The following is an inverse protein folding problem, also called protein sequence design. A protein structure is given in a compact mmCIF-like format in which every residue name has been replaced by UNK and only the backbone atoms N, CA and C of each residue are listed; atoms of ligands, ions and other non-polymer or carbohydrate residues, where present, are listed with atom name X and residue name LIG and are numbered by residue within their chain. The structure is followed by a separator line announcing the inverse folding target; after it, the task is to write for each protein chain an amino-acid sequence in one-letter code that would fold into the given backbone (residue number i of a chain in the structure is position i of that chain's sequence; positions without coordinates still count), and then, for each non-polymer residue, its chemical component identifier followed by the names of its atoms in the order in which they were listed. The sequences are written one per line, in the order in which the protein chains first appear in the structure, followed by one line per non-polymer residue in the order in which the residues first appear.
data_IF_313516628405
#
_entry.id   IF_313516628405
#
_cell.length_a   1.000
_cell.length_b   1.000
_cell.length_c   1.000
_cell.angle_alpha   90.00
_cell.angle_beta   90.00
_cell.angle_gamma   90.00
#
_symmetry.space_group_name_H-M   'P 1'
#
loop_
_entity.id
_entity.type
_entity.pdbx_description
1 polymer ?
#
# COMPACT_ATOMS: atom_id res chain seq x y z
N UNK A 1 -22.57 17.24 7.60
CA UNK A 1 -22.00 16.42 6.00
C UNK A 1 -20.59 17.54 5.38
N UNK A 2 -19.54 16.33 5.88
CA UNK A 2 -18.94 17.02 5.18
C UNK A 2 -18.58 16.72 3.53
N UNK A 3 -18.34 18.03 3.24
CA UNK A 3 -18.28 17.48 1.72
C UNK A 3 -17.14 16.86 1.28
N UNK A 4 -16.85 16.05 1.00
CA UNK A 4 -16.18 14.85 0.28
C UNK A 4 -15.16 16.10 -0.64
N UNK A 5 -13.97 16.31 -0.48
CA UNK A 5 -13.44 17.00 -1.48
C UNK A 5 -11.74 16.08 -1.96
N UNK A 6 -11.30 16.38 -3.16
CA UNK A 6 -10.67 15.92 -3.93
C UNK A 6 -9.23 16.19 -3.23
N UNK A 7 -8.38 14.99 -3.02
CA UNK A 7 -6.91 14.80 -2.21
C UNK A 7 -6.06 16.48 -2.69
N UNK A 8 -5.47 16.66 -2.24
CA UNK A 8 -3.88 17.74 -2.38
C UNK A 8 -2.77 17.22 -2.92
N UNK A 9 -1.71 17.85 -3.38
CA UNK A 9 -0.47 17.52 -2.69
C UNK A 9 0.53 17.63 -1.95
N UNK A 10 -0.60 18.58 -1.02
CA UNK A 10 0.06 19.18 0.60
C UNK A 10 -0.64 17.97 1.41
N UNK A 11 -1.42 16.88 1.13
CA UNK A 11 -0.92 15.21 1.82
C UNK A 11 -0.22 14.21 1.19
N UNK A 12 0.45 13.79 2.37
CA UNK A 12 1.27 13.71 2.30
C UNK A 12 1.07 11.95 1.36
N UNK A 13 -0.01 11.15 1.82
CA UNK A 13 -0.59 9.72 0.76
C UNK A 13 -0.54 10.24 -0.50
N UNK A 14 -0.57 11.69 -0.57
CA UNK A 14 -1.30 12.05 -2.43
C UNK A 14 -0.13 12.97 -3.00
N UNK A 15 1.19 12.95 -2.67
CA UNK A 15 2.07 13.68 -2.71
C UNK A 15 2.85 13.80 -3.92
N UNK A 16 2.76 12.62 -4.32
CA UNK A 16 3.39 11.84 -5.74
C UNK A 16 2.46 11.65 -6.87
N UNK A 17 1.27 11.65 -5.86
CA UNK A 17 -0.22 11.16 -7.22
C UNK A 17 -0.29 12.13 -8.51
N UNK A 18 -0.90 11.31 -9.76
CA UNK A 18 -1.13 11.86 -10.70
C UNK A 18 -2.25 12.67 -10.59
N UNK A 19 -2.51 13.94 -10.03
CA UNK A 19 -3.68 14.66 -10.03
C UNK A 19 -5.07 14.67 -10.60
N UNK A 20 -4.85 14.94 -12.04
CA UNK A 20 -5.30 14.35 -13.30
C UNK A 20 -5.82 12.95 -12.89
N UNK A 21 -5.47 12.26 -12.69
CA UNK A 21 -5.62 10.61 -12.92
C UNK A 21 -6.72 10.70 -11.78
N UNK A 22 -6.49 11.29 -10.30
CA UNK A 22 -7.37 11.48 -9.10
C UNK A 22 -8.50 12.00 -9.66
N UNK A 23 -8.80 13.35 -10.24
CA UNK A 23 -9.52 14.32 -10.63
C UNK A 23 -11.04 12.83 -11.38
N UNK A 24 -9.85 12.09 -12.03
CA UNK A 24 -10.92 11.35 -12.80
C UNK A 24 -11.30 10.16 -12.64
N UNK A 25 -10.94 9.62 -11.08
CA UNK A 25 -11.41 9.10 -10.65
C UNK A 25 -12.75 9.46 -9.70
N UNK A 26 -12.88 10.70 -9.76
CA UNK A 26 -13.78 11.19 -8.64
C UNK A 26 -13.87 11.00 -7.44
N UNK A 27 -14.77 11.89 -6.79
CA UNK A 27 -14.95 11.70 -5.16
C UNK A 27 -15.36 10.50 -4.21
N UNK A 28 -16.18 10.42 -5.05
CA UNK A 28 -16.56 8.79 -4.97
C UNK A 28 -16.26 7.83 -4.73
N UNK A 29 -15.65 7.42 -5.62
CA UNK A 29 -14.67 6.37 -5.35
C UNK A 29 -13.67 6.47 -4.22
N UNK A 30 -12.91 7.66 -4.02
CA UNK A 30 -12.28 8.03 -2.47
C UNK A 30 -12.72 7.45 -1.15
N UNK A 31 -13.88 7.06 -1.47
CA UNK A 31 -14.68 6.85 0.29
C UNK A 31 -14.86 5.71 0.09
N UNK A 32 -14.71 4.39 -1.14
CA UNK A 32 -14.74 3.26 -1.27
C UNK A 32 -13.63 2.50 -0.67
N UNK A 33 -13.93 1.79 0.71
CA UNK A 33 -13.19 0.94 1.31
C UNK A 33 -14.21 -0.59 1.13
N UNK A 34 -12.89 -1.56 0.92
CA UNK A 34 -12.88 -3.34 1.34
C UNK A 34 -12.94 -3.80 2.27
N UNK A 35 -13.42 -3.53 2.77
CA UNK A 35 -13.34 -4.38 4.51
C UNK A 35 -13.03 -5.80 4.56
N UNK A 36 -12.24 -6.40 5.26
CA UNK A 36 -11.41 -7.63 4.88
C UNK A 36 -10.89 -7.81 6.40
N UNK A 37 -11.93 -8.86 7.31
CA UNK A 37 -11.38 -9.55 9.11
C UNK A 37 -11.28 -10.64 8.83
N UNK A 38 -10.25 -11.23 9.23
CA UNK A 38 -9.57 -12.19 9.49
C UNK A 38 -9.73 -12.53 10.61
N UNK A 39 -10.53 -13.72 11.34
CA UNK A 39 -10.51 -14.45 12.44
C UNK A 39 -9.23 -14.33 13.30
N UNK A 40 -9.26 -14.62 14.29
CA UNK A 40 -8.30 -15.50 14.71
C UNK A 40 -8.03 -16.46 14.62
N UNK A 41 -6.33 -16.64 14.51
CA UNK A 41 -5.79 -18.77 13.91
C UNK A 41 -5.91 -18.46 12.50
N UNK A 42 -7.60 -17.81 11.88
CA UNK A 42 -7.62 -17.73 10.53
C UNK A 42 -6.20 -17.22 9.15
N UNK A 43 -6.35 -17.64 8.37
CA UNK A 43 -5.50 -17.41 7.15
C UNK A 43 -6.42 -16.41 5.74
N UNK A 44 -6.09 -15.52 5.23
CA UNK A 44 -6.42 -15.42 3.55
C UNK A 44 -5.56 -14.54 2.77
N UNK A 45 -5.33 -15.51 1.23
CA UNK A 45 -4.37 -15.03 0.41
C UNK A 45 -5.84 -14.05 -0.86
N UNK A 46 -5.01 -13.24 -0.94
CA UNK A 46 -5.60 -12.47 -2.27
C UNK A 46 -4.37 -11.86 -3.07
N UNK A 47 -5.39 -12.32 -4.30
CA UNK A 47 -4.31 -12.31 -5.50
C UNK A 47 -4.93 -10.70 -6.74
N UNK A 48 -4.52 -10.14 -6.57
CA UNK A 48 -5.16 -8.90 -7.36
C UNK A 48 -4.61 -8.61 -8.79
N UNK A 49 -4.92 -8.32 -10.10
CA UNK A 49 -4.25 -8.02 -11.19
C UNK A 49 -5.31 -6.88 -11.67
N UNK A 50 -4.68 -5.57 -11.48
CA UNK A 50 -5.20 -4.15 -12.23
C UNK A 50 -4.94 -4.13 -13.30
N UNK A 51 -5.65 -4.03 -13.90
CA UNK A 51 -5.41 -3.95 -15.70
C UNK A 51 -6.50 -3.70 -16.80
N UNK A 52 -7.03 -2.68 -16.16
CA UNK A 52 -8.14 -2.23 -17.16
C UNK A 52 -7.24 -0.60 -17.44
N UNK A 53 -7.95 -0.02 -18.41
CA UNK A 53 -7.53 0.59 -19.11
C UNK A 53 -7.90 2.57 -18.64
N UNK A 54 -8.94 2.39 -18.00
CA UNK A 54 -9.31 3.33 -16.64
C UNK A 54 -8.70 3.69 -15.58
N UNK A 55 -8.36 5.19 -15.47
CA UNK A 55 -7.87 4.78 -14.29
C UNK A 55 -8.53 3.87 -12.85
N UNK A 56 -7.68 3.79 -11.96
CA UNK A 56 -8.98 2.49 -11.25
C UNK A 56 -8.07 2.96 -10.10
N UNK A 57 -8.56 2.82 -8.65
CA UNK A 57 -8.31 2.82 -7.20
C UNK A 57 -9.00 1.62 -6.37
N UNK A 58 -8.27 1.27 -5.88
CA UNK A 58 -8.49 -0.22 -4.88
C UNK A 58 -8.20 0.07 -3.38
N UNK A 59 -9.22 0.21 -2.77
CA UNK A 59 -8.72 0.51 -1.14
C UNK A 59 -9.17 -0.45 -0.01
N UNK A 60 -8.40 -1.08 0.57
CA UNK A 60 -8.82 -2.05 1.21
C UNK A 60 -8.30 -2.03 3.17
N UNK A 61 -8.99 -1.95 3.96
CA UNK A 61 -8.65 -2.01 5.09
C UNK A 61 -8.76 -3.57 5.58
N UNK A 62 -8.06 -4.10 6.04
CA UNK A 62 -7.56 -5.56 6.68
C UNK A 62 -7.62 -5.44 8.18
N UNK A 63 -8.48 -6.44 9.01
CA UNK A 63 -8.22 -6.60 10.66
C UNK A 63 -7.73 -7.93 10.48
N UNK A 64 -6.62 -8.05 11.28
CA UNK A 64 -5.98 -9.60 11.36
C UNK A 64 -6.33 -9.86 12.67
N UNK A 65 -6.93 -10.58 13.10
CA UNK A 65 -7.17 -11.01 15.10
C UNK A 65 -5.63 -11.99 15.58
N UNK A 66 -5.91 -11.81 16.28
CA UNK A 66 -4.92 -13.26 16.95
C UNK A 66 -4.58 -14.26 16.41
N UNK A 67 -3.03 -14.12 15.75
CA UNK A 67 -2.65 -15.29 15.15
C UNK A 67 -3.17 -15.23 13.60
N UNK A 68 -3.54 -14.67 13.43
CA UNK A 68 -4.51 -14.73 11.92
C UNK A 68 -3.25 -14.19 10.72
N UNK A 69 -3.36 -14.58 9.41
CA UNK A 69 -2.63 -14.68 8.36
C UNK A 69 -3.30 -13.96 7.28
N UNK A 70 -2.61 -12.66 6.70
CA UNK A 70 -3.20 -12.52 5.39
C UNK A 70 -1.92 -11.82 4.81
N UNK A 71 -1.86 -12.49 3.28
CA UNK A 71 -1.02 -12.03 1.87
C UNK A 71 -1.99 -11.54 0.98
N UNK A 72 -1.34 -10.55 -0.05
CA UNK A 72 -1.94 -9.39 -0.58
C UNK A 72 -0.75 -9.70 -1.84
N UNK A 73 -1.24 -10.33 -2.61
CA UNK A 73 -0.13 -9.93 -3.99
C UNK A 73 -1.00 -9.51 -5.20
N UNK A 74 -0.01 -8.26 -5.91
CA UNK A 74 -0.38 -7.34 -6.61
C UNK A 74 0.29 -7.00 -7.22
N UNK A 75 -0.54 -7.20 -9.06
CA UNK A 75 0.03 -6.75 -10.27
C UNK A 75 -0.32 -5.88 -10.57
N UNK A 76 -0.40 -4.64 -10.69
CA UNK A 76 -0.36 -2.75 -10.80
C UNK A 76 -0.08 -2.89 -12.32
N UNK A 77 -0.73 -2.86 -13.60
CA UNK A 77 0.06 -2.67 -14.69
C UNK A 77 -1.60 -2.14 -15.62
N UNK A 78 -2.64 -1.64 -15.32
CA UNK A 78 -3.35 -0.88 -15.71
C UNK A 78 -3.27 0.49 -16.06
N UNK A 79 -4.34 1.25 -17.15
CA UNK A 79 -4.57 2.52 -17.37
C UNK A 79 -3.23 3.36 -17.40
N UNK A 80 -3.75 4.50 -17.54
CA UNK A 80 -2.85 5.69 -16.99
C UNK A 80 -2.32 6.17 -15.79
N UNK A 81 -3.37 5.62 -14.65
CA UNK A 81 -2.97 6.16 -13.56
C UNK A 81 -4.24 4.64 -12.46
N UNK A 82 -3.00 4.39 -11.84
CA UNK A 82 -3.68 3.18 -10.49
C UNK A 82 -2.99 3.27 -9.33
N UNK A 83 -4.00 3.04 -8.80
CA UNK A 83 -3.62 3.12 -7.52
C UNK A 83 -4.27 2.34 -6.49
N UNK A 84 -3.39 1.44 -5.41
CA UNK A 84 -3.89 0.49 -4.59
C UNK A 84 -3.57 0.73 -3.17
N UNK A 85 -4.38 0.76 -2.46
CA UNK A 85 -4.10 1.41 -1.02
C UNK A 85 -4.55 0.23 0.35
N UNK A 86 -3.77 -0.04 1.02
CA UNK A 86 -3.68 -1.32 1.95
C UNK A 86 -3.94 -0.65 3.34
N UNK A 87 -4.73 -0.09 4.36
CA UNK A 87 -4.78 0.01 5.74
C UNK A 87 -4.82 -1.31 6.84
N UNK A 88 -4.07 -2.01 7.39
CA UNK A 88 -3.67 -3.47 7.97
C UNK A 88 -3.49 -2.70 9.30
N UNK A 89 -4.17 -3.77 10.26
CA UNK A 89 -4.19 -3.46 11.55
C UNK A 89 -3.80 -4.93 11.94
N UNK A 90 -2.97 -5.09 12.92
CA UNK A 90 -2.64 -6.42 13.57
C UNK A 90 -2.69 -6.78 15.02
N UNK A 91 -3.86 -7.75 15.46
CA UNK A 91 -3.24 -8.21 16.55
C UNK A 91 -2.10 -8.59 16.90
N UNK A 92 -2.32 -9.86 17.94
CA UNK A 92 -1.19 -10.23 18.81
C UNK A 92 -0.95 -11.27 18.22
N UNK A 93 0.50 -11.33 17.45
CA UNK A 93 1.06 -12.66 16.93
C UNK A 93 0.64 -12.95 15.20
N UNK A 94 0.02 -11.56 15.01
CA UNK A 94 -0.85 -12.08 13.28
C UNK A 94 0.37 -11.82 12.49
N UNK A 95 0.22 -11.85 11.76
CA UNK A 95 0.95 -12.05 10.34
C UNK A 95 0.07 -11.11 8.90
N UNK A 96 1.28 -10.41 8.51
CA UNK A 96 1.16 -9.66 6.62
C UNK A 96 1.68 -9.51 6.02
N UNK A 97 1.61 -10.19 5.05
CA UNK A 97 2.96 -10.69 3.81
C UNK A 97 1.87 -9.53 2.84
N UNK A 98 2.48 -8.74 2.39
CA UNK A 98 2.63 -7.49 1.12
C UNK A 98 3.60 -7.78 -0.05
N UNK A 99 3.14 -8.31 -1.33
CA UNK A 99 3.93 -8.13 -2.62
C UNK A 99 3.19 -7.91 -3.52
N UNK A 100 4.07 -6.65 -4.12
CA UNK A 100 3.87 -5.84 -5.08
C UNK A 100 4.36 -5.52 -6.41
N UNK A 101 3.85 -5.49 -7.21
CA UNK A 101 4.28 -5.18 -8.86
C UNK A 101 4.21 -4.32 -9.48
N UNK A 102 4.72 -3.01 -9.75
CA UNK A 102 4.41 -1.95 -10.77
C UNK A 102 4.91 -1.99 -11.80
N UNK A 103 3.89 -2.17 -12.90
CA UNK A 103 4.85 -2.64 -14.37
C UNK A 103 3.84 -1.09 -15.25
N UNK A 104 5.15 -0.56 -15.67
CA UNK A 104 4.35 0.84 -16.97
C UNK A 104 5.27 1.59 -17.47
N UNK A 105 4.70 1.68 -18.94
CA UNK A 105 5.60 2.78 -19.73
C UNK A 105 4.26 4.33 -20.23
N UNK A 106 4.86 4.62 -21.50
CA UNK A 106 4.00 6.01 -21.57
C UNK A 106 4.64 7.37 -20.60
N UNK A 107 3.35 7.87 -20.20
CA UNK A 107 3.27 8.52 -19.12
C UNK A 107 2.80 8.12 -17.93
N UNK A 108 2.53 6.71 -17.45
CA UNK A 108 1.29 6.50 -16.76
C UNK A 108 2.11 6.43 -15.10
N UNK A 109 0.99 6.45 -14.23
CA UNK A 109 1.35 6.62 -12.19
C UNK A 109 1.26 5.59 -12.39
N UNK A 110 1.58 4.63 -11.67
CA UNK A 110 1.43 3.71 -10.54
C UNK A 110 1.93 3.42 -9.26
N UNK A 111 0.72 3.27 -8.43
CA UNK A 111 1.14 3.28 -6.93
C UNK A 111 0.51 2.38 -5.92
N UNK A 112 1.60 2.05 -4.88
CA UNK A 112 0.71 1.51 -3.72
C UNK A 112 0.82 1.98 -2.69
N UNK A 113 0.34 2.40 -1.85
CA UNK A 113 -0.09 3.03 -0.38
C UNK A 113 -0.02 1.99 0.86
N UNK A 114 0.49 2.20 1.23
CA UNK A 114 0.05 0.84 2.52
C UNK A 114 0.68 1.43 3.68
N UNK A 115 -0.21 1.54 5.17
CA UNK A 115 -0.25 1.55 6.47
C UNK A 115 -0.59 0.60 6.83
N UNK A 116 0.56 -0.30 7.70
CA UNK A 116 0.91 -1.30 8.55
C UNK A 116 0.76 -0.55 10.09
N UNK A 117 -0.54 -1.17 10.86
CA UNK A 117 -0.19 -0.95 12.21
C UNK A 117 0.02 -1.92 12.97
N UNK A 118 0.95 -2.18 14.02
CA UNK A 118 1.48 -3.64 15.16
C UNK A 118 0.57 -2.89 16.07
N UNK A 119 -0.70 -3.21 16.32
CA UNK A 119 -1.40 -3.07 17.81
C UNK A 119 -0.74 -3.71 18.62
N UNK A 120 -0.64 -4.64 18.65
CA UNK A 120 -0.85 -5.56 19.52
C UNK A 120 0.92 -6.26 19.81
N UNK A 121 1.44 -6.94 20.91
CA UNK A 121 2.73 -7.38 20.06
C UNK A 121 2.79 -8.71 19.63
N UNK A 122 4.05 -9.18 19.10
CA UNK A 122 4.68 -10.42 18.91
C UNK A 122 4.23 -10.25 17.04
N UNK A 123 3.66 -9.25 16.65
CA UNK A 123 3.15 -9.16 15.25
C UNK A 123 4.08 -8.91 14.30
N UNK A 124 4.15 -9.73 12.90
CA UNK A 124 5.28 -9.55 12.37
C UNK A 124 4.15 -9.29 10.67
N UNK A 125 5.23 -8.25 10.36
CA UNK A 125 5.11 -7.92 8.73
C UNK A 125 6.18 -7.83 7.82
N UNK A 126 5.95 -8.52 6.45
CA UNK A 126 6.57 -7.95 5.01
C UNK A 126 5.91 -7.46 4.19
N UNK A 127 7.15 -6.09 3.51
CA UNK A 127 6.24 -5.87 2.38
C UNK A 127 7.53 -5.60 1.13
N UNK A 128 7.47 -6.30 -0.03
CA UNK A 128 7.99 -6.47 -1.53
C UNK A 128 7.58 -5.55 -2.12
N UNK A 129 8.16 -4.55 -2.64
CA UNK A 129 7.48 -4.21 -3.93
C UNK A 129 8.65 -3.99 -5.21
N UNK A 130 8.46 -4.33 -6.01
CA UNK A 130 8.99 -4.04 -7.45
C UNK A 130 8.49 -3.29 -8.16
N UNK A 131 9.09 -1.62 -8.84
CA UNK A 131 8.32 -1.24 -9.91
C UNK A 131 9.55 -1.45 -11.42
N UNK A 132 8.76 -1.44 -12.64
CA UNK A 132 9.39 -2.04 -13.53
C UNK A 132 8.88 -0.37 -14.61
N UNK A 133 9.88 0.21 -14.90
CA UNK A 133 8.87 1.43 -15.65
C UNK A 133 9.77 1.75 -16.87
N UNK A 134 9.58 2.35 -18.08
CA UNK A 134 9.97 2.77 -19.61
C UNK A 134 8.85 3.97 -19.79
N UNK A 135 9.57 4.74 -20.95
CA UNK A 135 8.72 6.16 -21.27
C UNK A 135 9.15 7.46 -20.18
N UNK A 136 8.30 7.86 -19.95
CA UNK A 136 8.09 8.69 -18.49
C UNK A 136 6.80 7.99 -17.69
N UNK A 137 6.98 6.88 -17.33
CA UNK A 137 6.18 6.41 -16.51
C UNK A 137 6.84 6.42 -15.12
N UNK A 138 6.04 6.08 -14.10
CA UNK A 138 6.47 6.52 -12.52
C UNK A 138 5.61 5.29 -11.69
N UNK A 139 6.33 4.46 -10.98
CA UNK A 139 6.65 3.88 -10.08
C UNK A 139 6.07 4.26 -8.61
N UNK A 140 5.14 4.37 -7.15
CA UNK A 140 5.29 4.86 -6.41
C UNK A 140 4.42 4.39 -5.38
N UNK A 141 5.83 3.98 -4.12
CA UNK A 141 5.41 2.90 -3.14
C UNK A 141 5.39 4.21 -1.99
N UNK A 142 4.48 4.21 -1.01
CA UNK A 142 4.34 5.20 0.21
C UNK A 142 4.12 3.61 1.12
N UNK A 143 4.84 3.47 1.81
CA UNK A 143 4.73 2.57 3.01
C UNK A 143 4.99 3.01 4.49
N UNK A 144 4.22 3.00 5.25
CA UNK A 144 3.91 3.28 6.75
C UNK A 144 3.60 2.26 7.80
N UNK A 145 4.94 1.91 8.33
CA UNK A 145 5.02 1.32 9.76
C UNK A 145 4.67 1.72 10.79
N UNK A 146 3.53 1.27 11.87
CA UNK A 146 3.48 1.79 13.02
C UNK A 146 3.41 0.71 13.94
N UNK A 147 3.89 1.40 14.97
CA UNK A 147 4.44 0.53 16.25
C UNK A 147 3.80 1.40 17.56
N UNK A 148 2.59 0.57 17.87
CA UNK A 148 1.95 1.14 19.57
C UNK A 148 2.74 0.98 20.44
N UNK A 149 3.00 1.89 21.66
CA UNK A 149 3.61 1.59 22.73
C UNK A 149 4.09 0.25 23.31
N UNK A 150 2.81 -0.74 23.22
CA UNK A 150 2.87 -2.13 24.01
C UNK A 150 2.95 -3.11 23.03
N UNK A 151 2.92 -2.90 21.81
CA UNK A 151 3.50 -4.06 20.63
C UNK A 151 4.96 -4.41 20.17
N UNK A 152 5.28 -4.57 21.62
CA UNK A 152 6.80 -5.50 21.58
C UNK A 152 7.17 -6.43 20.82
N UNK A 153 8.14 -7.10 20.70
CA UNK A 153 8.44 -7.98 19.66
C UNK A 153 7.70 -8.03 18.43
N UNK A 154 7.58 -6.61 17.77
CA UNK A 154 7.58 -6.63 16.65
C UNK A 154 8.70 -7.20 15.34
N UNK A 155 8.38 -7.60 14.69
CA UNK A 155 9.19 -7.34 12.99
C UNK A 155 8.93 -7.50 11.89
N UNK A 156 9.16 -5.83 11.61
CA UNK A 156 8.66 -5.45 10.28
C UNK A 156 9.56 -5.38 9.13
N UNK A 157 9.56 -5.46 8.12
CA UNK A 157 9.87 -5.37 6.83
C UNK A 157 9.68 -4.31 5.75
N UNK A 158 10.20 -3.65 4.89
CA UNK A 158 9.75 -3.22 3.66
C UNK A 158 11.27 -3.02 2.68
N UNK A 159 10.74 -3.69 1.56
CA UNK A 159 12.18 -3.75 0.49
C UNK A 159 11.55 -3.36 -0.49
N UNK A 160 11.87 -2.19 -1.56
CA UNK A 160 11.46 -1.34 -2.56
C UNK A 160 12.59 -1.61 -3.71
N UNK A 161 12.40 -1.92 -4.97
CA UNK A 161 13.52 -2.05 -5.67
C UNK A 161 12.92 -1.65 -7.13
N UNK A 162 13.71 -0.80 -7.69
CA UNK A 162 12.62 0.07 -9.07
C UNK A 162 14.30 -0.56 -10.24
N UNK A 163 13.09 -0.86 -11.07
CA UNK A 163 13.94 -1.28 -12.73
C UNK A 163 13.50 -0.21 -13.99
N UNK A 164 14.39 0.68 -14.04
CA UNK A 164 14.27 2.18 -15.10
C UNK A 164 14.78 1.58 -16.18
N UNK A 165 14.06 1.10 -17.29
CA UNK A 165 14.41 0.88 -18.76
C UNK A 165 14.52 1.92 -19.62
N UNK A 166 14.16 3.08 -19.28
CA UNK A 166 14.30 4.75 -19.81
C UNK A 166 14.43 5.53 -19.27
N UNK A 167 15.71 6.47 -19.52
CA UNK A 167 15.84 7.66 -18.85
C UNK A 167 14.93 8.74 -18.02
N UNK A 168 13.61 8.79 -18.81
CA UNK A 168 12.35 9.67 -18.51
C UNK A 168 11.24 8.95 -17.83
N UNK A 169 11.27 7.57 -17.26
CA UNK A 169 11.25 6.80 -15.90
C UNK A 169 11.32 7.15 -14.52
N UNK A 170 10.63 6.91 -14.04
CA UNK A 170 10.75 6.71 -12.43
C UNK A 170 10.39 5.87 -11.48
N UNK A 171 11.25 5.77 -10.00
CA UNK A 171 10.30 5.33 -9.34
C UNK A 171 10.99 6.02 -7.51
N UNK A 172 10.19 5.74 -6.79
CA UNK A 172 9.94 6.43 -6.00
C UNK A 172 9.72 5.93 -4.76
N UNK A 173 10.59 5.81 -3.57
CA UNK A 173 9.47 5.09 -2.17
C UNK A 173 9.45 6.27 -1.09
N UNK A 174 8.88 6.01 -0.33
CA UNK A 174 8.93 6.37 1.08
C UNK A 174 8.19 5.90 2.01
N UNK A 175 9.08 5.32 2.99
CA UNK A 175 9.28 4.35 4.16
C UNK A 175 8.95 5.46 4.74
N UNK A 176 8.25 5.19 6.06
CA UNK A 176 7.73 5.74 6.79
C UNK A 176 7.56 4.79 8.00
N UNK A 177 8.07 5.17 9.55
CA UNK A 177 8.34 4.63 10.34
C UNK A 177 7.77 5.10 11.81
N UNK A 178 6.83 4.84 12.49
CA UNK A 178 6.32 5.65 13.65
C UNK A 178 6.70 4.54 14.91
N UNK A 179 7.70 4.51 15.70
CA UNK A 179 7.80 3.30 16.71
C UNK A 179 7.65 3.73 17.94
N UNK A 180 6.88 3.29 18.70
CA UNK A 180 6.81 3.75 20.59
C UNK A 180 6.74 2.47 21.47
N UNK A 181 7.29 1.64 20.62
CA UNK A 181 8.02 0.29 21.72
C UNK A 181 9.46 0.02 21.72
N UNK A 182 9.57 -0.77 22.76
CA UNK A 182 11.32 -0.41 22.37
C UNK A 182 12.01 -1.75 22.01
N UNK A 183 11.66 -2.48 22.33
CA UNK A 183 11.71 -3.77 21.60
C UNK A 183 11.19 -4.32 20.16
N UNK A 184 12.08 -3.97 19.21
CA UNK A 184 11.14 -4.24 18.27
C UNK A 184 12.26 -4.10 16.70
N UNK A 185 11.90 -5.28 15.42
CA UNK A 185 12.99 -5.01 14.54
C UNK A 185 12.14 -4.33 13.44
N UNK A 186 12.55 -3.49 12.71
CA UNK A 186 11.93 -2.40 11.67
C UNK A 186 13.13 -2.35 10.74
#
# INVERSE_FOLDING_TARGET
MTVATLPTRREEAWRYADMDGVARLGVAALDQWQAIDVSAGESVMRCLVVGSDAPELHRFRVTLGEGARAAFFVTNAGGDYTRVELEVRLATGAHFEFGGVTIGGGAATREFVTQVIHADPEATSNQTVRAVHWGTGTGNFLGEIKVARHAQKTDAAQDFKGLLLEAGASANAVPQLEIFADDVKC
#
